data_IF_957688163272
#
_entry.id   IF_957688163272
#
_cell.length_a   1.000
_cell.length_b   1.000
_cell.length_c   1.000
_cell.angle_alpha   90.00
_cell.angle_beta   90.00
_cell.angle_gamma   90.00
#
_symmetry.space_group_name_H-M   'P 1'
#
loop_
_entity.id
_entity.type
_entity.pdbx_description
1 polymer ?
#
# COMPACT_ATOMS: atom_id res chain seq x y z
N UNK A 1 -7.91 3.34 5.65
CA UNK A 1 -6.24 4.29 5.52
C UNK A 1 -6.13 5.25 6.69
N UNK A 2 -5.10 5.02 6.85
CA UNK A 2 -4.57 6.16 7.91
C UNK A 2 -3.84 7.35 7.37
N UNK A 3 -4.28 8.89 7.18
CA UNK A 3 -4.06 9.79 6.36
C UNK A 3 -2.61 10.70 7.26
N UNK A 4 -1.94 11.10 6.88
CA UNK A 4 -0.45 11.72 7.76
C UNK A 4 -0.72 13.30 6.84
N UNK A 5 -0.42 14.63 7.56
CA UNK A 5 -0.25 15.46 7.40
C UNK A 5 0.77 15.98 7.46
N UNK A 6 2.34 15.98 6.50
CA UNK A 6 3.81 16.01 7.16
C UNK A 6 3.94 17.33 7.56
N UNK A 7 3.55 18.61 6.81
CA UNK A 7 3.80 19.79 7.28
C UNK A 7 2.95 20.56 7.12
N UNK A 8 2.53 22.38 7.44
CA UNK A 8 1.87 22.67 7.66
C UNK A 8 1.07 23.72 5.59
N UNK A 9 0.00 23.62 5.09
CA UNK A 9 -0.12 24.23 4.10
C UNK A 9 -0.84 23.30 3.17
N UNK A 10 -1.62 23.75 2.34
CA UNK A 10 -2.15 23.42 1.05
C UNK A 10 -2.33 21.82 1.12
N UNK A 11 -2.72 20.50 0.95
CA UNK A 11 -2.73 19.16 0.63
C UNK A 11 -3.72 19.06 -0.59
N UNK A 12 -3.25 18.11 -1.35
CA UNK A 12 -3.29 17.46 -2.54
C UNK A 12 -4.63 16.78 -1.92
N UNK A 13 -6.52 16.95 -2.71
CA UNK A 13 -7.30 16.37 -2.72
C UNK A 13 -7.17 14.89 -2.63
N UNK A 14 -8.04 14.11 -2.31
CA UNK A 14 -7.63 12.77 -1.75
C UNK A 14 -9.57 12.16 -1.71
N UNK A 15 -9.61 10.82 -2.41
CA UNK A 15 -11.05 9.99 -2.29
C UNK A 15 -10.48 8.25 -2.07
N UNK A 16 -11.50 7.80 -0.99
CA UNK A 16 -10.97 6.11 -1.01
C UNK A 16 -12.32 5.60 -1.43
N UNK A 17 -12.04 5.08 -2.41
CA UNK A 17 -13.09 3.84 -3.14
C UNK A 17 -12.72 2.28 -2.78
N UNK A 18 -13.68 1.69 -1.99
CA UNK A 18 -12.93 0.34 -2.03
C UNK A 18 -11.37 0.30 -1.79
N UNK A 19 -10.73 -0.53 -2.57
CA UNK A 19 -9.55 -0.74 -2.72
C UNK A 19 -8.64 0.34 -3.48
N UNK A 20 -9.78 1.50 -4.50
CA UNK A 20 -9.00 2.42 -5.42
C UNK A 20 -8.55 3.59 -4.18
N UNK A 21 -7.32 4.34 -4.29
CA UNK A 21 -6.94 5.92 -4.17
C UNK A 21 -7.12 6.57 -5.02
N UNK A 22 -8.25 7.93 -4.72
CA UNK A 22 -7.88 8.98 -5.88
C UNK A 22 -7.38 9.94 -5.75
N UNK A 23 -6.11 10.71 -6.11
CA UNK A 23 -5.43 12.03 -5.88
C UNK A 23 -5.22 12.76 -6.95
N UNK A 24 -5.60 13.79 -6.74
CA UNK A 24 -5.39 15.36 -7.38
C UNK A 24 -6.77 15.61 -8.32
N UNK A 25 -8.08 15.50 -7.80
CA UNK A 25 -9.34 15.53 -8.63
C UNK A 25 -8.99 14.41 -9.70
N UNK A 26 -9.00 13.17 -9.61
CA UNK A 26 -8.77 12.19 -10.09
C UNK A 26 -7.96 12.22 -11.64
N UNK A 27 -6.63 12.80 -10.91
CA UNK A 27 -5.66 13.19 -12.08
C UNK A 27 -4.41 11.52 -11.79
N UNK A 28 -4.77 10.99 -10.70
CA UNK A 28 -4.44 9.39 -10.81
C UNK A 28 -5.33 8.66 -9.66
N UNK A 29 -5.22 7.47 -10.38
CA UNK A 29 -5.96 6.60 -9.62
C UNK A 29 -4.75 5.48 -9.51
N UNK A 30 -5.20 4.79 -7.86
CA UNK A 30 -4.07 2.98 -7.95
C UNK A 30 -4.83 2.51 -7.09
N UNK A 31 -4.60 1.62 -7.49
CA UNK A 31 -5.71 0.23 -6.46
C UNK A 31 -4.54 -0.10 -5.93
N UNK A 32 -4.70 -0.20 -4.68
CA UNK A 32 -3.90 -0.45 -3.82
C UNK A 32 -3.95 -2.11 -3.63
N UNK A 33 -4.70 -2.71 -3.68
CA UNK A 33 -4.95 -4.17 -3.25
C UNK A 33 -4.00 -4.83 -4.70
N UNK A 34 -3.85 -4.08 -5.60
CA UNK A 34 -2.99 -4.64 -7.00
C UNK A 34 -1.00 -4.94 -6.53
N UNK A 35 -0.41 -3.53 -5.65
CA UNK A 35 0.35 -3.54 -4.89
C UNK A 35 1.03 -4.43 -3.95
N UNK A 36 -0.14 -4.98 -3.22
CA UNK A 36 0.05 -5.56 -1.92
C UNK A 36 1.14 -6.80 -1.95
N UNK A 37 2.50 -6.95 -1.43
CA UNK A 37 3.23 -7.87 -1.67
C UNK A 37 3.47 -8.59 -0.21
N UNK A 38 4.20 -9.53 -0.16
CA UNK A 38 5.13 -10.40 1.16
C UNK A 38 6.22 -9.22 1.98
N UNK A 39 6.44 -8.12 0.94
CA UNK A 39 7.25 -7.33 1.17
C UNK A 39 6.57 -5.71 1.65
N UNK A 40 6.72 -4.58 2.18
CA UNK A 40 6.08 -3.37 2.66
C UNK A 40 6.13 -2.60 0.96
N UNK A 41 5.31 -2.17 0.09
CA UNK A 41 5.86 -1.06 -0.74
C UNK A 41 5.45 0.50 -0.41
N UNK A 42 6.26 1.55 -0.90
CA UNK A 42 6.18 2.75 -0.94
C UNK A 42 5.55 3.23 -2.26
N UNK A 43 4.96 4.02 -2.60
CA UNK A 43 4.86 4.27 -3.50
C UNK A 43 4.77 6.53 -3.77
N UNK A 44 5.84 6.66 -4.42
CA UNK A 44 5.68 7.83 -4.12
C UNK A 44 5.06 8.39 -5.20
N UNK A 45 4.25 9.98 -5.25
CA UNK A 45 3.93 10.77 -6.08
C UNK A 45 3.95 11.89 -5.81
N UNK A 46 4.37 12.70 -6.90
CA UNK A 46 4.92 13.88 -7.09
C UNK A 46 4.36 14.87 -8.16
N UNK A 47 5.15 16.25 -8.05
CA UNK A 47 4.58 16.98 -9.37
C UNK A 47 5.58 16.85 -10.08
N UNK A 48 5.88 16.54 -11.65
CA UNK A 48 6.55 16.70 -12.44
C UNK A 48 7.03 18.24 -12.96
N UNK A 49 8.17 18.47 -14.09
CA UNK A 49 8.28 19.71 -14.39
C UNK A 49 6.79 20.46 -14.97
N UNK A 50 6.20 19.71 -15.58
CA UNK A 50 5.06 20.33 -15.86
C UNK A 50 3.86 20.65 -15.13
N UNK A 51 3.73 20.52 -13.48
CA UNK A 51 2.75 20.64 -12.51
C UNK A 51 1.80 18.94 -13.01
N UNK A 52 1.80 18.46 -13.36
CA UNK A 52 1.14 16.82 -13.36
C UNK A 52 1.57 16.32 -12.48
N UNK A 53 0.69 15.57 -12.09
CA UNK A 53 0.84 14.69 -10.88
C UNK A 53 1.38 12.92 -11.39
N UNK A 54 2.81 12.83 -11.14
CA UNK A 54 3.21 11.21 -11.78
C UNK A 54 3.55 10.36 -10.06
N UNK A 55 3.24 9.03 -10.63
CA UNK A 55 4.07 8.22 -9.42
C UNK A 55 5.59 8.03 -9.57
N UNK A 56 6.34 8.74 -8.93
CA UNK A 56 7.79 8.68 -9.58
C UNK A 56 8.06 7.07 -8.76
N UNK A 57 8.76 6.69 -10.36
CA UNK A 57 10.18 5.26 -9.93
C UNK A 57 11.09 6.29 -10.21
N UNK A 58 11.46 6.58 -9.77
CA UNK A 58 13.15 6.86 -9.70
C UNK A 58 13.40 8.08 -9.08
N UNK A 59 14.76 8.64 -8.31
CA UNK A 59 15.07 9.65 -8.07
C UNK A 59 15.53 10.59 -9.83
N UNK A 60 14.72 11.66 -9.69
CA UNK A 60 15.26 13.02 -10.41
C UNK A 60 14.72 14.38 -9.35
N UNK A 61 16.00 15.11 -9.55
CA UNK A 61 16.08 16.32 -8.75
C UNK A 61 15.14 17.26 -8.59
N UNK A 62 13.85 17.27 -9.90
CA UNK A 62 13.15 18.34 -10.66
C UNK A 62 11.74 17.86 -9.84
N UNK A 63 11.75 17.06 -8.82
CA UNK A 63 10.45 16.55 -8.52
C UNK A 63 9.90 17.05 -7.06
N UNK A 64 8.74 17.56 -6.96
CA UNK A 64 8.24 17.76 -5.71
C UNK A 64 7.38 17.19 -5.29
N UNK A 65 7.21 16.89 -3.89
CA UNK A 65 7.03 15.56 -3.19
C UNK A 65 5.12 16.22 -2.88
N UNK A 66 4.06 15.37 -3.53
CA UNK A 66 2.90 15.89 -3.05
C UNK A 66 2.30 14.93 -2.37
N UNK A 67 2.46 13.55 -2.27
CA UNK A 67 2.17 12.61 -1.77
C UNK A 67 2.85 10.83 -1.62
N UNK A 68 3.22 10.59 -0.58
CA UNK A 68 4.20 8.64 -0.21
C UNK A 68 2.64 7.62 0.10
N UNK A 69 2.44 6.72 -0.37
CA UNK A 69 1.30 5.60 -0.37
C UNK A 69 2.43 5.00 0.39
N UNK A 70 2.08 4.50 1.65
CA UNK A 70 2.44 2.82 2.28
C UNK A 70 1.69 1.82 2.45
N UNK A 71 2.24 0.40 1.79
CA UNK A 71 1.46 -0.47 1.76
C UNK A 71 2.17 -1.51 2.47
N UNK A 72 1.78 -1.69 3.61
CA UNK A 72 2.24 -2.84 4.51
C UNK A 72 2.52 -4.15 4.10
N UNK A 73 3.53 -4.84 4.48
CA UNK A 73 3.64 -6.19 4.11
C UNK A 73 2.39 -6.99 4.38
N UNK A 74 1.79 -7.91 3.51
CA UNK A 74 0.91 -8.68 3.69
C UNK A 74 0.69 -9.36 4.77
N UNK A 75 -0.45 -9.48 5.33
CA UNK A 75 -1.11 -10.15 6.96
C UNK A 75 -0.87 -11.70 6.29
N UNK A 76 -0.78 -12.67 7.28
CA UNK A 76 -0.78 -14.10 7.63
C UNK A 76 -1.45 -14.62 8.68
N UNK A 77 -2.57 -15.25 7.99
CA UNK A 77 -2.98 -16.55 9.54
C UNK A 77 -2.41 -17.88 9.20
N UNK A 78 -2.09 -18.51 10.70
CA UNK A 78 -1.60 -19.67 10.81
C UNK A 78 -2.94 -20.63 10.41
N UNK A 79 -2.82 -21.88 9.88
CA UNK A 79 -3.74 -22.78 9.91
C UNK A 79 -2.95 -24.06 10.62
N UNK A 80 -3.39 -24.57 11.33
CA UNK A 80 -2.90 -25.47 12.16
C UNK A 80 -3.64 -26.85 11.38
N UNK A 81 -3.54 -28.15 10.74
CA UNK A 81 -4.45 -29.50 10.04
C UNK A 81 -3.59 -29.88 10.83
N UNK A 82 -4.00 -31.41 10.72
CA UNK A 82 -3.78 -32.86 11.40
C UNK A 82 -4.25 -33.30 9.97
N UNK A 83 -2.53 -33.93 9.57
CA UNK A 83 -2.40 -34.45 8.17
C UNK A 83 -1.54 -36.03 8.71
N UNK A 84 -2.11 -36.99 8.09
CA UNK A 84 -1.39 -38.53 8.00
C UNK A 84 0.60 -38.03 8.20
N UNK A 85 0.88 -38.87 9.13
CA UNK A 85 2.83 -38.93 8.98
C UNK A 85 3.41 -39.49 7.64
N UNK A 86 4.54 -38.75 7.65
CA UNK A 86 5.09 -39.01 5.97
C UNK A 86 5.53 -40.67 6.54
N UNK A 87 5.62 -41.37 7.33
CA UNK A 87 5.85 -42.96 7.51
C UNK A 87 4.17 -43.42 7.86
N UNK A 88 3.66 -43.22 7.50
CA UNK A 88 2.31 -43.69 7.69
C UNK A 88 1.64 -43.29 9.01
N UNK A 89 2.07 -43.62 9.93
CA UNK A 89 2.01 -44.14 11.53
C UNK A 89 1.26 -42.46 11.81
N UNK A 90 0.11 -42.54 12.44
CA UNK A 90 -0.47 -41.57 13.12
C UNK A 90 -0.64 -40.06 12.72
N UNK A 91 -0.97 -38.88 13.22
CA UNK A 91 -1.29 -37.30 12.64
C UNK A 91 0.02 -36.97 13.21
N UNK A 92 0.43 -35.79 12.23
CA UNK A 92 1.34 -34.55 12.86
C UNK A 92 0.81 -33.14 12.33
N UNK A 93 1.31 -32.03 12.74
CA UNK A 93 0.31 -30.97 12.92
C UNK A 93 1.12 -30.33 11.85
N UNK A 94 0.38 -30.02 10.96
CA UNK A 94 0.99 -29.07 9.47
C UNK A 94 0.63 -27.80 9.85
N UNK A 95 1.27 -26.50 9.35
CA UNK A 95 1.10 -25.42 10.28
C UNK A 95 1.24 -24.67 8.73
N UNK A 96 0.03 -24.30 7.78
CA UNK A 96 0.26 -23.77 6.81
C UNK A 96 -0.32 -22.07 6.79
N UNK A 97 0.64 -21.06 6.97
CA UNK A 97 0.55 -19.71 6.13
C UNK A 97 -0.91 -19.54 5.11
N UNK A 98 -1.97 -18.82 5.57
CA UNK A 98 -2.93 -18.35 4.66
C UNK A 98 -2.91 -16.93 4.52
N UNK A 99 -2.91 -16.68 3.51
CA UNK A 99 -3.16 -14.65 3.47
C UNK A 99 -3.71 -14.46 3.43
N UNK A 100 -4.29 -12.92 4.61
CA UNK A 100 -5.21 -12.46 4.54
C UNK A 100 -5.88 -11.38 3.93
N UNK A 101 -7.26 -11.31 3.51
CA UNK A 101 -7.95 -10.40 2.33
C UNK A 101 -7.08 -9.02 2.85
N UNK A 102 -6.92 -8.49 1.78
CA UNK A 102 -6.14 -6.83 1.70
C UNK A 102 -7.05 -6.22 2.12
N UNK A 103 -6.50 -5.22 3.16
CA UNK A 103 -7.34 -4.22 4.34
C UNK A 103 -7.13 -3.01 3.73
N UNK A 104 -7.54 -1.82 3.06
CA UNK A 104 -7.09 -0.40 2.73
C UNK A 104 -6.78 -0.03 4.02
N UNK A 105 -7.50 -0.20 5.26
CA UNK A 105 -7.37 0.10 6.76
C UNK A 105 -6.08 0.08 6.73
N UNK A 106 -5.23 -0.22 7.13
CA UNK A 106 -3.85 -0.37 6.71
C UNK A 106 -2.63 0.06 6.08
N UNK A 107 -3.32 0.56 5.20
CA UNK A 107 -2.54 1.65 4.64
C UNK A 107 -2.40 2.81 5.17
N UNK A 108 -1.10 4.14 4.81
CA UNK A 108 -1.04 4.71 5.31
C UNK A 108 -0.57 5.54 3.67
N UNK A 109 -1.67 7.21 3.80
CA UNK A 109 -1.46 8.25 2.98
C UNK A 109 -0.71 9.38 3.25
N UNK A 110 0.75 9.56 3.31
CA UNK A 110 1.09 10.93 3.71
C UNK A 110 0.83 11.99 2.84
N UNK A 111 0.80 12.91 2.94
CA UNK A 111 0.47 14.18 2.14
C UNK A 111 1.69 15.31 2.36
N UNK A 112 1.88 16.22 1.90
CA UNK A 112 2.92 17.24 1.54
C UNK A 112 2.19 18.20 1.11
N UNK A 113 2.50 19.94 1.27
CA UNK A 113 1.95 20.60 0.91
C UNK A 113 2.62 21.40 -0.52
N UNK A 114 1.89 21.26 -1.04
CA UNK A 114 1.60 21.79 -2.53
C UNK A 114 0.84 23.28 -3.19
N UNK A 115 1.58 23.94 -2.15
CA UNK A 115 1.43 25.51 -2.57
C UNK A 115 3.18 26.37 -2.08
#
# INVERSE_FOLDING_TARGET
MQVIEKNEGTKLNYEVVGTKLFLGDDEIMVNLAKYEKDEPVHIDVVRNWDGALATSIGKSDDLSYAAQIDIPARAYTEKVEKVPAMDGNGEVEQTTKVPVKFDISRCTLTLWAID
#
